data_IF_037657154546
#
_entry.id   IF_037657154546
#
_cell.length_a   1.000
_cell.length_b   1.000
_cell.length_c   1.000
_cell.angle_alpha   90.00
_cell.angle_beta   90.00
_cell.angle_gamma   90.00
#
_symmetry.space_group_name_H-M   'P 1'
#
loop_
_entity.id
_entity.type
_entity.pdbx_description
1 polymer ?
#
# COMPACT_ATOMS: atom_id res chain seq x y z
N UNK A 1 -15.24 13.58 1.70
CA UNK A 1 -15.08 12.93 2.95
C UNK A 1 -14.23 11.75 3.13
N UNK A 2 -13.10 11.62 3.70
CA UNK A 2 -12.36 10.45 4.08
C UNK A 2 -13.03 9.98 5.31
N UNK A 3 -13.66 8.72 5.62
CA UNK A 3 -13.93 8.28 6.66
C UNK A 3 -12.97 7.61 6.65
N UNK A 4 -11.87 7.93 8.35
CA UNK A 4 -10.85 7.17 9.08
C UNK A 4 -11.54 6.06 9.97
N UNK A 5 -11.20 5.10 9.29
CA UNK A 5 -11.53 3.94 10.15
C UNK A 5 -10.39 3.48 11.16
N UNK A 6 -10.71 3.41 12.31
CA UNK A 6 -9.73 3.09 13.39
C UNK A 6 -9.81 1.87 13.20
N UNK A 7 -8.92 0.59 12.80
CA UNK A 7 -8.48 -0.77 12.96
C UNK A 7 -8.71 -0.88 14.51
N UNK A 8 -10.06 -0.77 15.40
CA UNK A 8 -9.87 -1.51 16.67
C UNK A 8 -9.86 -2.81 16.55
N UNK A 9 -8.40 -3.52 16.54
CA UNK A 9 -8.76 -4.60 16.21
C UNK A 9 -6.97 -5.13 16.94
N UNK A 10 -7.13 -5.41 17.98
CA UNK A 10 -6.70 -6.43 19.18
C UNK A 10 -6.05 -7.34 18.82
N UNK A 11 -6.38 -7.84 17.75
CA UNK A 11 -6.16 -9.59 16.87
C UNK A 11 -5.12 -9.30 16.20
N UNK A 12 -3.82 -9.79 16.40
CA UNK A 12 -2.64 -9.76 15.92
C UNK A 12 -2.73 -10.22 14.09
N UNK A 13 -4.24 -11.45 13.81
CA UNK A 13 -4.74 -11.93 12.55
C UNK A 13 -5.10 -10.65 11.92
N UNK A 14 -5.14 -9.02 11.92
CA UNK A 14 -6.10 -8.51 11.26
C UNK A 14 -4.89 -7.09 11.25
N UNK A 15 -3.76 -7.18 11.74
CA UNK A 15 -2.34 -6.36 11.61
C UNK A 15 -2.15 -6.42 9.73
N UNK A 16 -2.49 -5.15 9.28
CA UNK A 16 -1.99 -4.69 8.64
C UNK A 16 -0.02 -4.48 8.02
N UNK A 17 0.38 -4.75 7.23
CA UNK A 17 1.96 -4.64 6.65
C UNK A 17 2.34 -4.24 5.54
N UNK A 18 2.59 -2.57 5.81
CA UNK A 18 2.97 -2.15 4.57
C UNK A 18 4.72 -2.49 4.37
N UNK A 19 4.72 -2.91 3.35
CA UNK A 19 6.41 -3.90 2.42
C UNK A 19 6.63 -3.08 1.71
N UNK A 20 8.53 -2.62 2.02
CA UNK A 20 9.13 -1.65 1.47
C UNK A 20 10.74 -1.96 1.22
N UNK A 21 11.03 -1.05 0.03
CA UNK A 21 12.79 -1.52 -0.23
C UNK A 21 13.13 -2.57 -0.15
N UNK A 22 12.20 -3.46 -0.94
CA UNK A 22 12.78 -4.61 -1.81
C UNK A 22 12.03 -5.29 -3.06
N UNK A 23 12.40 -6.21 -3.51
CA UNK A 23 11.91 -6.82 -4.53
C UNK A 23 11.25 -8.45 -4.22
N UNK A 24 11.39 -8.74 -3.70
CA UNK A 24 10.61 -9.44 -2.99
C UNK A 24 9.63 -9.71 -1.55
N UNK A 25 8.36 -10.30 -1.59
CA UNK A 25 7.82 -10.43 -0.34
C UNK A 25 7.07 -12.21 -0.16
N UNK A 26 7.39 -12.37 1.23
CA UNK A 26 6.52 -13.67 1.51
C UNK A 26 5.34 -13.40 1.99
N UNK A 27 4.17 -13.47 1.60
CA UNK A 27 3.12 -13.32 1.67
C UNK A 27 2.04 -14.57 2.04
N UNK A 28 2.36 -15.76 1.95
CA UNK A 28 1.76 -17.21 2.63
C UNK A 28 2.90 -18.00 3.22
N UNK A 29 2.52 -19.01 4.05
CA UNK A 29 3.18 -19.20 4.77
C UNK A 29 3.95 -20.88 3.90
N UNK A 30 5.51 -21.08 4.12
CA UNK A 30 6.25 -21.27 3.33
C UNK A 30 6.74 -20.67 2.12
N UNK A 31 6.27 -19.66 1.68
CA UNK A 31 7.00 -19.05 0.38
C UNK A 31 8.70 -18.77 1.15
N UNK A 32 9.50 -18.29 0.38
CA UNK A 32 10.48 -18.26 0.18
C UNK A 32 11.08 -16.80 -0.57
N UNK A 33 11.71 -15.98 0.28
CA UNK A 33 12.62 -14.86 -0.45
C UNK A 33 14.11 -15.11 -0.60
N UNK A 34 14.85 -14.45 -0.96
CA UNK A 34 16.26 -14.85 -0.80
C UNK A 34 15.83 -13.28 0.16
N UNK A 35 17.11 -13.53 0.99
CA UNK A 35 17.32 -12.46 2.46
C UNK A 35 17.62 -11.15 1.79
N UNK A 36 18.68 -11.05 0.23
CA UNK A 36 18.75 -9.61 -0.30
C UNK A 36 18.10 -9.04 -0.69
N UNK A 37 16.88 -9.88 -1.25
CA UNK A 37 15.65 -8.95 -2.32
C UNK A 37 14.55 -8.77 -1.14
N UNK A 38 14.52 -9.24 0.06
CA UNK A 38 13.35 -9.14 0.95
C UNK A 38 12.71 -7.92 1.22
N UNK A 39 11.66 -7.21 1.01
CA UNK A 39 11.24 -6.02 1.78
C UNK A 39 11.37 -5.96 3.45
N UNK A 40 11.71 -4.72 3.84
CA UNK A 40 10.95 -4.65 5.11
C UNK A 40 9.83 -4.21 5.28
N UNK A 41 9.24 -3.91 6.29
CA UNK A 41 8.03 -3.96 6.68
C UNK A 41 7.97 -3.49 8.12
N UNK A 42 6.45 -2.61 8.01
CA UNK A 42 6.18 -1.81 8.83
C UNK A 42 4.78 -1.61 9.15
N UNK A 43 4.00 -1.67 10.31
CA UNK A 43 2.80 -1.73 11.06
C UNK A 43 2.00 -0.78 10.16
N UNK A 44 0.76 -0.65 9.72
CA UNK A 44 0.04 -0.02 9.67
C UNK A 44 -1.10 0.72 10.74
N UNK A 45 -1.54 1.62 11.47
CA UNK A 45 -2.06 1.91 12.34
C UNK A 45 -3.65 2.55 12.45
N UNK A 46 -3.52 3.14 10.87
CA UNK A 46 -4.96 3.42 10.41
C UNK A 46 -5.08 3.31 9.38
N UNK A 47 -6.05 3.31 8.60
CA UNK A 47 -6.72 3.20 6.85
C UNK A 47 -7.74 4.10 6.80
N UNK A 48 -7.91 5.00 6.35
CA UNK A 48 -9.12 5.84 5.70
C UNK A 48 -9.06 5.77 4.40
N UNK A 49 -10.82 5.44 4.16
CA UNK A 49 -11.23 4.51 2.70
C UNK A 49 -12.30 5.97 2.37
N UNK A 50 -12.64 6.58 1.30
CA UNK A 50 -13.32 7.04 1.11
C UNK A 50 -14.59 6.87 1.23
N UNK A 51 -15.77 7.46 1.84
CA UNK A 51 -17.05 7.03 2.18
C UNK A 51 -17.70 6.35 0.77
N UNK A 52 -17.48 7.15 -0.56
CA UNK A 52 -18.14 6.91 -1.35
C UNK A 52 -17.63 5.63 -2.24
N UNK A 53 -16.49 4.73 -2.09
CA UNK A 53 -15.78 4.00 -1.87
C UNK A 53 -17.32 2.52 -1.28
N UNK A 54 -17.88 2.98 0.09
CA UNK A 54 -19.48 1.83 0.28
C UNK A 54 -21.08 2.25 -0.42
N UNK A 55 -20.74 3.40 -1.18
CA UNK A 55 -22.14 3.29 -1.42
C UNK A 55 -22.22 3.25 -2.95
N UNK A 56 -20.77 3.35 -3.64
CA UNK A 56 -20.78 3.51 -5.19
C UNK A 56 -20.91 2.04 -5.99
N UNK A 57 -21.86 1.36 -6.83
CA UNK A 57 -21.85 0.15 -7.38
C UNK A 57 -20.34 0.17 -8.24
N UNK A 58 -19.72 0.92 -8.90
CA UNK A 58 -18.87 1.33 -9.64
C UNK A 58 -17.96 1.49 -9.19
N UNK A 59 -17.67 1.05 -8.33
CA UNK A 59 -16.26 1.10 -7.17
C UNK A 59 -15.32 2.44 -7.44
N UNK A 60 -16.22 3.58 -7.62
CA UNK A 60 -15.82 4.92 -6.99
C UNK A 60 -15.07 5.08 -6.16
N UNK A 61 -14.16 5.39 -5.51
CA UNK A 61 -13.53 5.86 -4.48
C UNK A 61 -12.46 4.71 -3.77
N UNK A 62 -12.47 3.78 -4.82
CA UNK A 62 -11.31 2.66 -4.71
C UNK A 62 -10.49 2.92 -4.79
N UNK A 63 -9.54 3.44 -3.27
CA UNK A 63 -8.35 3.79 -3.09
C UNK A 63 -8.65 4.14 -1.52
N UNK A 64 -7.19 4.14 -0.63
CA UNK A 64 -7.24 3.88 0.63
C UNK A 64 -5.75 4.88 0.89
N UNK A 65 -5.94 5.88 2.06
CA UNK A 65 -4.53 6.15 2.55
C UNK A 65 -4.50 4.84 3.84
N UNK A 66 -3.08 4.65 4.24
CA UNK A 66 -2.61 4.21 5.29
C UNK A 66 -1.37 5.20 5.97
N UNK A 67 -1.37 4.72 7.02
CA UNK A 67 -0.85 5.84 7.79
C UNK A 67 0.16 5.22 8.51
N UNK A 68 1.13 4.92 8.97
CA UNK A 68 2.24 3.98 8.97
C UNK A 68 2.78 4.58 10.38
N UNK A 69 2.83 3.22 11.53
CA UNK A 69 3.37 3.52 13.08
C UNK A 69 4.47 4.20 13.37
N UNK A 70 4.74 4.25 12.36
CA UNK A 70 6.36 5.28 12.25
C UNK A 70 6.62 6.27 11.14
N UNK A 71 7.24 7.23 10.80
CA UNK A 71 7.66 8.16 10.06
C UNK A 71 8.56 7.49 9.01
N UNK A 72 8.83 7.18 8.14
CA UNK A 72 10.07 6.27 7.45
C UNK A 72 10.99 7.76 7.66
N UNK A 73 12.55 7.39 8.25
CA UNK A 73 13.52 8.08 7.86
C UNK A 73 14.27 8.86 6.48
N UNK A 74 14.13 10.63 6.55
CA UNK A 74 14.37 11.01 5.34
C UNK A 74 15.53 10.72 4.74
N UNK A 75 16.82 10.36 5.07
CA UNK A 75 17.61 9.46 5.32
C UNK A 75 18.07 7.77 4.90
N UNK A 76 16.47 7.17 4.81
CA UNK A 76 16.95 6.27 4.22
C UNK A 76 16.46 5.60 2.39
N UNK A 77 17.61 5.38 2.16
CA UNK A 77 17.78 5.38 0.36
C UNK A 77 16.85 3.76 -0.13
N UNK A 78 16.48 3.13 0.63
CA UNK A 78 15.39 2.16 0.30
C UNK A 78 14.19 2.23 0.14
N UNK A 79 13.53 3.14 -0.44
CA UNK A 79 12.67 3.81 -0.86
C UNK A 79 12.39 5.05 -1.09
N UNK A 80 11.28 5.72 -2.08
CA UNK A 80 11.28 6.86 -2.67
C UNK A 80 9.88 6.94 -2.85
N UNK A 81 9.38 8.24 -2.84
CA UNK A 81 7.77 8.94 -3.28
C UNK A 81 7.54 9.05 -4.31
N UNK A 82 6.35 8.72 -4.65
CA UNK A 82 5.41 8.89 -5.73
C UNK A 82 4.79 10.24 -5.77
N UNK A 83 5.11 11.29 -6.74
CA UNK A 83 4.02 12.59 -6.46
C UNK A 83 2.92 12.65 -6.50
N UNK A 84 2.31 13.37 -6.17
CA UNK A 84 0.78 13.90 -6.30
C UNK A 84 0.86 14.81 -7.98
N UNK A 85 -0.23 14.20 -8.96
CA UNK A 85 -0.48 15.03 -9.25
C UNK A 85 -1.43 16.45 -9.20
N UNK A 86 -0.60 17.31 -9.82
CA UNK A 86 -1.63 18.77 -9.27
C UNK A 86 -2.39 19.12 -9.81
N UNK A 87 -3.43 18.32 -10.88
CA UNK A 87 -4.11 18.53 -11.72
C UNK A 87 -4.33 17.42 -12.48
N UNK A 88 -5.62 18.17 -13.38
CA UNK A 88 -5.93 16.34 -13.96
C UNK A 88 -5.39 15.99 -15.10
N UNK A 89 -4.93 14.98 -15.55
CA UNK A 89 -4.24 14.49 -16.43
C UNK A 89 -4.57 13.50 -17.64
N UNK A 90 -4.36 13.71 -18.59
CA UNK A 90 -4.96 12.59 -19.94
C UNK A 90 -3.60 11.34 -19.74
N UNK A 91 -3.92 10.56 -19.44
CA UNK A 91 -2.68 9.50 -19.23
C UNK A 91 -2.60 8.99 -20.58
N UNK A 92 -3.41 8.94 -21.68
CA UNK A 92 -2.99 8.49 -22.97
C UNK A 92 -2.11 9.41 -23.91
N UNK A 93 -1.24 10.59 -23.28
CA UNK A 93 -0.28 11.53 -23.65
C UNK A 93 1.33 11.15 -22.89
N UNK A 94 0.98 10.06 -22.25
CA UNK A 94 2.65 10.06 -21.38
C UNK A 94 2.51 8.57 -21.57
N UNK A 95 4.27 8.11 -21.18
CA UNK A 95 4.71 6.60 -21.13
C UNK A 95 4.05 6.32 -19.56
N UNK A 96 3.66 5.45 -19.73
CA UNK A 96 3.03 4.66 -18.26
C UNK A 96 3.45 3.83 -18.08
N UNK A 97 4.25 3.87 -16.20
CA UNK A 97 5.17 2.48 -15.76
C UNK A 97 4.31 2.07 -14.52
N UNK A 98 4.01 1.01 -14.58
CA UNK A 98 3.08 -0.01 -13.87
C UNK A 98 4.25 -1.19 -13.13
N UNK A 99 3.64 -1.32 -11.81
CA UNK A 99 4.57 -2.41 -11.14
C UNK A 99 3.97 -2.82 -10.10
N UNK A 100 4.00 -4.27 -9.87
CA UNK A 100 3.61 -5.26 -8.48
C UNK A 100 3.50 -6.45 -8.49
N UNK A 101 3.51 -7.14 -7.28
CA UNK A 101 4.20 -9.01 -6.96
C UNK A 101 2.82 -9.62 -7.96
N UNK A 102 2.32 -9.38 -8.13
CA UNK A 102 1.01 -9.93 -9.25
C UNK A 102 0.45 -10.75 -7.51
N UNK A 103 -0.26 -11.27 -7.89
CA UNK A 103 -0.88 -12.47 -6.91
C UNK A 103 -0.95 -14.08 -7.60
N UNK A 104 -0.11 -14.79 -7.35
CA UNK A 104 -0.16 -16.40 -8.00
C UNK A 104 -1.42 -16.92 -7.42
N UNK A 105 -2.06 -17.18 -8.29
CA UNK A 105 -3.78 -17.83 -7.95
C UNK A 105 -3.43 -19.08 -7.48
N UNK A 106 -2.95 -19.83 -7.88
CA UNK A 106 -2.14 -21.58 -7.23
C UNK A 106 -1.82 -21.60 -6.16
#
# INVERSE_FOLDING_TARGET
>A
MIQLHALCSSDEKNTVYVHYGGECVVVKAGGQCPEFKKTRRIKAVQMGVPARYFTSKCRSGDIALVQLETVLPESDNSYDVACLPSHKIKLKSHNLTSAGYGYDRE
#
